data_IF_153851786237
#
_entry.id   IF_153851786237
#
_cell.length_a   1.000
_cell.length_b   1.000
_cell.length_c   1.000
_cell.angle_alpha   90.00
_cell.angle_beta   90.00
_cell.angle_gamma   90.00
#
_symmetry.space_group_name_H-M   'P 1'
#
loop_
_entity.id
_entity.type
_entity.pdbx_description
1 polymer ?
#
# COMPACT_ATOMS: atom_id res chain seq x y z
N UNK A 1 -10.72 -0.91 18.17
CA UNK A 1 -9.56 -2.67 17.12
C UNK A 1 -8.31 -1.33 18.30
N UNK A 2 -7.36 -2.40 19.00
CA UNK A 2 -5.82 -1.95 18.89
C UNK A 2 -5.00 -2.64 17.97
N UNK A 3 -3.66 -1.97 17.33
CA UNK A 3 -2.75 -2.67 16.98
C UNK A 3 -2.10 -2.26 17.48
N UNK A 4 -0.68 -3.21 18.22
CA UNK A 4 0.38 -2.44 18.39
C UNK A 4 1.25 -2.36 17.81
N UNK A 5 2.27 -1.21 18.32
CA UNK A 5 3.42 -0.57 16.81
C UNK A 5 4.56 -0.53 17.56
N UNK A 6 5.63 -0.81 17.14
CA UNK A 6 7.11 -0.74 17.18
C UNK A 6 7.45 0.28 16.23
N UNK A 7 8.29 1.30 16.92
CA UNK A 7 9.58 1.90 15.75
C UNK A 7 10.55 1.86 15.70
N UNK A 8 11.60 1.17 15.05
CA UNK A 8 13.10 1.64 14.56
C UNK A 8 13.83 2.29 15.95
N UNK A 9 13.13 3.69 15.81
CA UNK A 9 14.31 5.07 16.30
C UNK A 9 12.81 5.96 16.90
N UNK A 10 13.39 6.46 17.63
CA UNK A 10 12.08 8.23 18.42
C UNK A 10 12.34 8.95 17.21
N UNK A 11 12.50 8.88 15.70
CA UNK A 11 12.34 9.84 14.66
C UNK A 11 11.41 9.52 14.05
N UNK A 12 10.93 8.19 13.84
CA UNK A 12 9.94 7.60 13.22
C UNK A 12 8.48 8.14 13.68
N UNK A 13 7.29 8.56 12.15
CA UNK A 13 6.30 9.56 12.39
C UNK A 13 5.30 8.03 12.61
N UNK A 14 5.15 8.15 13.65
CA UNK A 14 3.25 6.74 14.10
C UNK A 14 2.54 7.96 13.20
N UNK A 15 1.71 6.59 12.22
CA UNK A 15 0.88 6.86 11.84
C UNK A 15 -0.60 7.09 12.28
N UNK A 16 -1.06 8.49 11.83
CA UNK A 16 -2.25 9.20 12.69
C UNK A 16 -3.34 9.30 11.41
N UNK A 17 -4.36 9.36 11.68
CA UNK A 17 -5.39 10.27 11.19
C UNK A 17 -5.49 11.58 10.48
N UNK A 18 -5.61 12.22 9.63
CA UNK A 18 -5.17 13.44 9.28
C UNK A 18 -6.86 14.00 9.96
N UNK A 19 -7.65 13.79 9.55
CA UNK A 19 -9.10 14.26 10.02
C UNK A 19 -9.70 13.55 11.10
N UNK A 20 -9.53 12.22 11.74
CA UNK A 20 -9.94 11.62 12.32
C UNK A 20 -10.37 9.84 11.79
N UNK A 21 -10.32 9.27 12.74
CA UNK A 21 -10.84 7.46 12.23
C UNK A 21 -12.17 7.67 11.93
N UNK A 22 -12.86 8.54 11.92
CA UNK A 22 -14.62 8.45 11.57
C UNK A 22 -14.61 9.19 9.93
N UNK A 23 -13.47 9.85 9.66
CA UNK A 23 -13.29 10.55 8.34
C UNK A 23 -12.41 10.40 7.44
N UNK A 24 -10.91 9.52 8.01
CA UNK A 24 -10.55 8.66 7.34
C UNK A 24 -10.65 7.53 7.12
N UNK A 25 -10.25 6.80 6.08
CA UNK A 25 -9.66 5.07 6.01
C UNK A 25 -8.50 5.05 6.07
N UNK A 26 -7.20 5.94 5.86
CA UNK A 26 -5.79 5.40 5.57
C UNK A 26 -5.04 6.62 6.32
N UNK A 27 -4.30 6.32 6.85
CA UNK A 27 -3.20 6.95 7.45
C UNK A 27 -1.62 6.73 6.79
N UNK A 28 -1.50 8.21 6.66
CA UNK A 28 -0.31 8.60 6.16
C UNK A 28 1.37 7.71 6.61
N UNK A 29 1.65 7.19 5.85
CA UNK A 29 3.12 6.26 5.76
C UNK A 29 4.48 7.29 5.35
N UNK A 30 5.20 7.52 6.36
CA UNK A 30 6.40 8.12 6.00
C UNK A 30 7.72 7.59 5.84
N UNK A 31 8.75 8.23 5.13
CA UNK A 31 9.80 7.30 4.76
C UNK A 31 10.61 7.95 6.07
N UNK A 32 11.39 6.86 6.32
CA UNK A 32 12.06 6.98 7.60
C UNK A 32 13.73 7.23 7.56
N UNK A 33 14.36 7.14 6.01
CA UNK A 33 15.05 7.28 5.23
C UNK A 33 15.45 8.49 3.95
N UNK A 34 16.00 8.59 3.27
CA UNK A 34 16.37 9.71 1.94
C UNK A 34 16.47 8.06 1.19
N UNK A 35 15.31 8.89 -0.45
CA UNK A 35 15.90 7.54 -1.53
C UNK A 35 16.02 8.64 -2.48
N UNK A 36 16.95 7.51 -3.20
CA UNK A 36 16.63 8.26 -4.86
C UNK A 36 15.95 7.44 -6.24
N UNK A 37 14.61 7.58 -6.17
CA UNK A 37 13.93 6.93 -7.38
C UNK A 37 14.41 7.29 -8.95
N UNK A 38 14.98 6.36 -9.33
CA UNK A 38 14.58 6.28 -10.77
C UNK A 38 13.70 5.63 -11.77
N UNK A 39 13.47 6.21 -13.16
CA UNK A 39 12.34 6.31 -13.79
C UNK A 39 12.62 4.89 -13.98
N UNK A 40 11.21 3.68 -13.98
CA UNK A 40 10.79 2.13 -13.95
C UNK A 40 11.97 1.26 -12.59
N UNK A 41 12.70 2.02 -11.82
CA UNK A 41 13.57 1.14 -11.24
C UNK A 41 12.68 0.87 -9.89
N UNK A 42 12.25 -0.08 -8.85
CA UNK A 42 11.39 0.04 -7.94
C UNK A 42 12.36 0.16 -7.01
N UNK A 43 12.47 0.76 -6.02
CA UNK A 43 12.49 0.69 -4.72
C UNK A 43 12.18 0.69 -3.38
N UNK A 44 12.53 -0.03 -2.77
CA UNK A 44 12.34 -0.48 -1.17
C UNK A 44 12.19 1.24 -0.58
N UNK A 45 11.23 1.74 0.32
CA UNK A 45 11.89 2.83 1.20
C UNK A 45 10.99 2.24 2.63
N UNK A 46 12.08 2.16 3.56
CA UNK A 46 11.63 2.10 4.48
C UNK A 46 10.88 2.86 5.55
N UNK A 47 10.00 2.44 6.56
CA UNK A 47 9.34 3.33 7.10
C UNK A 47 9.63 3.55 8.82
N UNK A 48 10.52 2.35 9.04
CA UNK A 48 10.46 2.74 10.78
C UNK A 48 9.92 1.59 11.70
N UNK A 49 8.77 1.16 10.62
CA UNK A 49 7.57 1.01 11.53
C UNK A 49 7.23 -0.56 11.70
N UNK A 50 6.99 -1.31 12.78
CA UNK A 50 6.82 -2.66 12.29
C UNK A 50 5.28 -2.62 13.58
N UNK A 51 4.29 -3.80 12.96
CA UNK A 51 3.07 -3.74 13.33
C UNK A 51 2.63 -5.00 13.76
N UNK A 52 1.66 -5.17 15.03
CA UNK A 52 1.05 -6.93 15.25
C UNK A 52 -0.23 -6.18 15.24
N UNK A 53 -0.88 -6.76 14.11
CA UNK A 53 -2.12 -6.78 13.99
C UNK A 53 -3.09 -8.11 14.82
N UNK A 54 -4.15 -7.95 15.10
CA UNK A 54 -5.16 -8.84 15.56
C UNK A 54 -5.42 -9.71 14.20
N UNK A 55 -5.55 -11.30 14.14
CA UNK A 55 -6.18 -12.32 13.65
C UNK A 55 -7.45 -11.80 12.85
N UNK A 56 -7.19 -12.25 11.39
CA UNK A 56 -8.84 -11.56 11.14
C UNK A 56 -8.02 -10.01 10.43
N UNK A 57 -7.63 -9.46 10.51
CA UNK A 57 -7.13 -8.21 9.85
C UNK A 57 -5.93 -8.43 9.14
N UNK A 58 -5.69 -7.67 8.02
CA UNK A 58 -4.77 -7.55 7.33
C UNK A 58 -4.56 -5.76 7.12
N UNK A 59 -3.08 -5.20 7.17
CA UNK A 59 -2.91 -3.73 6.68
C UNK A 59 -2.40 -3.64 5.17
N UNK A 60 -2.76 -2.52 4.49
CA UNK A 60 -3.19 -2.46 3.41
C UNK A 60 -2.02 -1.67 2.68
N UNK A 61 -1.21 -1.16 1.85
CA UNK A 61 -0.21 -0.56 1.80
C UNK A 61 -0.68 -0.20 0.66
N UNK A 62 -1.32 1.22 0.72
CA UNK A 62 -1.91 1.80 -0.69
C UNK A 62 -1.32 3.25 -0.87
N UNK A 63 -1.22 3.48 -2.43
CA UNK A 63 -0.91 4.88 -3.11
C UNK A 63 -1.51 5.92 -2.73
N UNK A 64 -0.58 7.30 -2.63
CA UNK A 64 -1.45 8.12 -2.48
C UNK A 64 -1.50 9.05 -3.64
N UNK A 65 -2.84 9.68 -3.62
CA UNK A 65 -3.49 9.92 -5.11
C UNK A 65 -2.65 11.12 -5.20
N UNK A 66 -2.12 11.78 -4.21
CA UNK A 66 -1.21 13.36 -4.90
C UNK A 66 -0.01 12.92 -5.05
N UNK A 67 1.15 12.13 -5.22
CA UNK A 67 1.93 11.16 -5.46
C UNK A 67 1.98 10.76 -6.96
N UNK A 68 0.62 10.25 -7.32
CA UNK A 68 0.23 9.47 -8.19
C UNK A 68 -0.11 10.32 -9.31
N UNK A 69 -0.68 11.55 -8.60
CA UNK A 69 -0.93 12.80 -10.50
C UNK A 69 -0.24 13.82 -10.39
N UNK A 70 0.49 14.20 -9.17
CA UNK A 70 1.46 15.07 -9.41
C UNK A 70 3.11 14.30 -9.87
N UNK A 71 3.31 13.75 -9.71
CA UNK A 71 4.59 12.88 -9.93
C UNK A 71 4.44 11.65 -10.36
N UNK A 72 3.96 10.78 -10.66
CA UNK A 72 4.13 9.43 -11.22
C UNK A 72 4.47 8.63 -10.27
N UNK A 73 4.69 8.48 -9.33
CA UNK A 73 4.91 7.47 -7.98
C UNK A 73 3.81 6.89 -7.57
N UNK A 74 4.21 5.79 -7.12
CA UNK A 74 3.07 4.61 -6.72
C UNK A 74 3.85 3.67 -6.01
N UNK A 75 2.56 3.00 -5.03
CA UNK A 75 3.78 1.67 -4.98
C UNK A 75 3.13 0.76 -5.81
N UNK A 76 4.11 -0.16 -6.15
CA UNK A 76 3.95 -1.15 -7.38
C UNK A 76 3.05 -2.22 -7.03
N UNK A 77 3.38 -2.77 -6.19
CA UNK A 77 2.31 -3.76 -5.46
C UNK A 77 1.15 -3.37 -4.89
N UNK A 78 0.00 -2.24 -5.03
CA UNK A 78 -0.66 -1.62 -4.40
C UNK A 78 -1.97 -2.44 -5.15
N UNK A 79 -2.60 -3.05 -3.61
CA UNK A 79 -2.48 -3.08 -2.44
C UNK A 79 -1.26 -3.93 -2.13
N UNK A 80 -0.13 -3.54 -1.35
CA UNK A 80 0.77 -4.36 -0.57
C UNK A 80 0.08 -4.58 0.54
N UNK A 81 0.13 -6.05 0.75
CA UNK A 81 -0.19 -6.69 1.84
C UNK A 81 0.24 -6.80 3.20
N UNK A 82 0.32 -6.73 4.43
CA UNK A 82 1.04 -7.05 5.90
C UNK A 82 0.06 -8.02 6.54
N UNK A 83 0.47 -8.99 6.62
CA UNK A 83 -0.54 -10.34 7.46
C UNK A 83 -0.34 -10.09 8.51
N UNK A 84 -1.40 -10.50 9.68
CA UNK A 84 -1.33 -10.48 11.12
C UNK A 84 -0.28 -10.96 11.34
N UNK A 85 0.73 -12.25 11.20
CA UNK A 85 1.92 -12.80 11.61
C UNK A 85 3.01 -11.82 11.27
N UNK A 86 3.19 -11.09 10.27
CA UNK A 86 4.44 -10.24 9.98
C UNK A 86 4.71 -9.55 10.92
N UNK A 87 6.03 -9.36 11.21
CA UNK A 87 6.68 -8.74 12.63
C UNK A 87 7.96 -7.86 11.85
N UNK A 88 8.14 -8.14 10.60
CA UNK A 88 9.21 -7.12 9.73
C UNK A 88 8.95 -6.00 10.06
N UNK A 89 9.86 -4.82 9.70
CA UNK A 89 9.69 -3.28 8.85
C UNK A 89 8.91 -3.39 8.28
N UNK A 90 7.72 -2.80 8.26
CA UNK A 90 7.06 -2.32 6.67
C UNK A 90 7.74 -1.33 5.35
N UNK A 91 8.01 -2.09 4.75
CA UNK A 91 8.74 -1.19 3.35
C UNK A 91 7.54 -1.17 2.38
N UNK A 92 8.09 0.12 2.00
CA UNK A 92 6.89 0.52 0.51
C UNK A 92 8.10 0.47 -0.41
N UNK A 93 7.06 -0.40 -0.95
CA UNK A 93 7.84 -0.46 -2.94
C UNK A 93 7.07 0.34 -3.75
N UNK A 94 8.12 1.69 -4.02
CA UNK A 94 7.46 2.83 -4.64
C UNK A 94 8.47 2.76 -5.95
N UNK A 95 7.44 2.63 -7.15
CA UNK A 95 8.07 2.77 -8.56
C UNK A 95 7.78 4.19 -9.00
N UNK A 96 8.67 5.22 -10.13
CA UNK A 96 8.36 6.49 -10.42
C UNK A 96 8.84 5.86 -11.97
N UNK A 97 7.32 6.46 -12.69
CA UNK A 97 7.48 6.72 -14.18
C UNK A 97 7.71 7.56 -14.71
N UNK A 98 9.08 8.50 -14.69
CA UNK A 98 9.56 9.32 -14.69
C UNK A 98 8.83 10.54 -15.24
N UNK A 99 7.40 10.29 -14.77
CA UNK A 99 6.61 11.90 -14.56
C UNK A 99 7.21 13.21 -14.78
N UNK A 100 7.42 13.91 -15.08
CA UNK A 100 8.50 15.36 -14.64
C UNK A 100 9.69 15.41 -14.60
N UNK A 101 10.03 13.55 -15.25
CA UNK A 101 11.61 14.40 -15.12
C UNK A 101 12.46 15.45 -15.87
N UNK A 102 13.62 15.73 -14.95
CA UNK A 102 14.38 16.87 -15.84
C UNK A 102 15.95 16.16 -16.06
N UNK A 103 16.40 16.29 -16.84
CA UNK A 103 17.63 16.06 -17.08
C UNK A 103 18.25 15.17 -16.35
N UNK A 104 17.83 13.82 -16.59
CA UNK A 104 18.02 12.65 -16.02
C UNK A 104 18.02 12.29 -14.31
N UNK A 105 17.69 13.29 -13.70
CA UNK A 105 17.76 13.86 -12.13
C UNK A 105 17.07 12.60 -12.17
N UNK A 106 16.94 11.88 -10.71
CA UNK A 106 16.20 10.83 -10.37
C UNK A 106 15.42 11.87 -9.30
N UNK A 107 13.89 11.32 -8.99
CA UNK A 107 13.10 11.91 -8.06
C UNK A 107 13.46 11.40 -6.79
N UNK A 108 13.81 12.83 -5.89
CA UNK A 108 14.22 12.54 -4.16
C UNK A 108 12.86 12.43 -3.20
N UNK A 109 12.91 10.87 -2.74
CA UNK A 109 11.88 11.13 -1.41
C UNK A 109 13.36 11.21 -0.40
N UNK A 110 12.44 12.32 0.17
CA UNK A 110 13.17 12.80 1.56
C UNK A 110 12.95 11.88 2.68
N UNK A 111 13.84 11.93 3.60
CA UNK A 111 13.16 11.72 5.38
C UNK A 111 12.23 12.15 5.62
N UNK A 112 11.01 11.77 6.43
CA UNK A 112 9.53 12.08 6.80
C UNK A 112 8.44 11.92 5.57
N UNK A 113 9.34 12.39 4.38
CA UNK A 113 8.08 12.40 3.30
C UNK A 113 7.23 11.31 3.26
N UNK A 114 5.98 11.87 3.19
CA UNK A 114 4.26 11.09 2.94
C UNK A 114 5.01 9.82 1.50
N UNK A 115 5.05 9.19 1.67
CA UNK A 115 5.20 7.82 0.50
C UNK A 115 4.29 7.29 0.68
N UNK A 116 3.30 6.77 0.81
CA UNK A 116 1.88 5.87 1.07
C UNK A 116 1.09 6.18 2.06
N UNK A 117 -0.24 5.51 1.88
CA UNK A 117 -0.97 5.38 2.91
C UNK A 117 -1.28 4.06 3.07
N UNK A 118 -1.77 3.72 4.38
CA UNK A 118 -2.13 2.47 5.01
C UNK A 118 -3.39 2.24 5.73
N UNK A 119 -4.16 1.36 4.83
CA UNK A 119 -5.55 1.00 5.62
C UNK A 119 -5.78 -0.27 6.06
N UNK A 120 -6.34 -0.54 7.70
CA UNK A 120 -6.45 -1.62 8.16
C UNK A 120 -7.62 -1.99 8.06
N UNK A 121 -8.24 -3.51 7.36
CA UNK A 121 -9.46 -4.17 6.81
C UNK A 121 -9.59 -5.41 7.37
N UNK A 122 -10.24 -5.27 7.55
CA UNK A 122 -10.81 -6.99 8.05
C UNK A 122 -10.99 -8.43 6.69
N UNK A 123 -10.15 -9.60 7.01
CA UNK A 123 -10.41 -10.52 5.70
C UNK A 123 -11.38 -11.67 6.51
N UNK A 124 -11.70 -12.12 5.59
CA UNK A 124 -12.84 -13.84 5.68
C UNK A 124 -11.81 -14.43 5.52
N UNK A 125 -11.17 -15.49 6.64
CA UNK A 125 -10.82 -16.63 5.37
C UNK A 125 -11.25 -17.77 5.43
N UNK A 126 -10.38 -18.10 3.95
CA UNK A 126 -11.74 -19.23 3.37
C UNK A 126 -11.04 -20.44 3.15
N UNK A 127 -11.65 -21.47 2.84
CA UNK A 127 -11.41 -22.53 2.46
C UNK A 127 -11.96 -22.77 1.11
N UNK A 128 -10.63 -23.72 0.25
CA UNK A 128 -11.60 -24.06 -1.02
C UNK A 128 -11.83 -25.27 -0.91
N UNK A 129 -13.04 -26.11 -1.69
CA UNK A 129 -13.52 -27.06 -1.88
C UNK A 129 -13.16 -27.44 -3.19
N UNK A 130 -12.37 -28.79 -3.58
CA UNK A 130 -12.54 -28.63 -4.90
C UNK A 130 -14.07 -29.52 -5.00
N UNK A 131 -14.68 -28.78 -6.58
CA UNK A 131 -15.80 -29.48 -6.48
C UNK A 131 -15.31 -29.78 -8.86
N UNK A 132 -16.86 -30.62 -8.76
CA UNK A 132 -16.11 -31.08 -11.01
C UNK A 132 -16.65 -30.13 -11.22
N UNK A 133 -17.90 -29.53 -11.18
CA UNK A 133 -18.67 -28.48 -11.27
C UNK A 133 -18.71 -27.46 -10.61
N UNK A 134 -19.24 -25.94 -11.12
CA UNK A 134 -19.21 -24.48 -10.69
C UNK A 134 -21.37 -24.63 -10.85
N UNK A 135 -21.64 -24.02 -10.03
CA UNK A 135 -22.98 -23.25 -10.57
C UNK A 135 -23.04 -22.63 -11.56
N UNK A 136 -23.90 -22.18 -12.79
CA UNK A 136 -24.50 -21.98 -13.62
C UNK A 136 -24.81 -20.48 -13.51
N UNK A 137 -24.60 -19.39 -14.21
CA UNK A 137 -25.08 -18.07 -13.98
C UNK A 137 -24.99 -17.56 -15.37
N UNK A 138 -25.74 -16.58 -15.28
CA UNK A 138 -26.37 -15.49 -16.49
C UNK A 138 -24.84 -14.99 -17.00
N UNK A 139 -24.10 -14.64 -16.31
CA UNK A 139 -22.74 -14.01 -17.19
C UNK A 139 -21.94 -15.39 -17.55
N UNK A 140 -22.01 -16.47 -16.89
CA UNK A 140 -21.40 -17.86 -16.94
C UNK A 140 -19.48 -17.29 -17.16
N UNK A 141 -18.59 -17.84 -18.72
CA UNK A 141 -17.35 -17.34 -18.36
C UNK A 141 -17.00 -16.17 -19.12
N UNK A 142 -18.43 -15.15 -19.19
CA UNK A 142 -17.74 -14.10 -19.78
C UNK A 142 -17.15 -12.88 -19.27
N UNK A 143 -15.99 -12.53 -19.39
CA UNK A 143 -15.21 -11.43 -18.91
C UNK A 143 -14.56 -10.47 -19.71
N UNK A 144 -13.71 -9.82 -19.46
CA UNK A 144 -12.93 -8.88 -20.56
C UNK A 144 -13.64 -7.68 -21.16
N UNK A 145 -14.00 -7.34 -20.33
CA UNK A 145 -15.28 -6.40 -20.83
C UNK A 145 -16.46 -6.80 -21.33
N UNK A 146 -17.33 -7.77 -21.69
CA UNK A 146 -18.24 -8.72 -22.06
C UNK A 146 -19.34 -8.07 -21.71
N UNK A 147 -19.55 -6.61 -21.30
CA UNK A 147 -20.47 -5.75 -20.64
C UNK A 147 -20.37 -4.27 -21.50
N UNK A 148 -19.27 -4.42 -22.40
CA UNK A 148 -18.97 -3.20 -23.43
C UNK A 148 -18.40 -2.21 -22.98
N UNK A 149 -17.92 -1.03 -23.43
CA UNK A 149 -17.41 0.37 -23.51
C UNK A 149 -18.99 1.34 -23.00
N UNK A 150 -19.97 0.57 -23.67
CA UNK A 150 -20.81 1.81 -23.72
C UNK A 150 -21.99 1.36 -22.81
#
# INVERSE_FOLDING_TARGET
MIVKLKTANASVKIPVYAHGPHEDAGMDLHADEGVFLRPNEPQVVKTGLHIELPPGCEAQIRSRSGLALKNGITVLNSPGTIDPSYRGEIGVILCWNGYKQVQDQPFVVEKGMKIAQMVIAKYEPIRFEQASELSSTDRGAAGFGSTGTR
#
